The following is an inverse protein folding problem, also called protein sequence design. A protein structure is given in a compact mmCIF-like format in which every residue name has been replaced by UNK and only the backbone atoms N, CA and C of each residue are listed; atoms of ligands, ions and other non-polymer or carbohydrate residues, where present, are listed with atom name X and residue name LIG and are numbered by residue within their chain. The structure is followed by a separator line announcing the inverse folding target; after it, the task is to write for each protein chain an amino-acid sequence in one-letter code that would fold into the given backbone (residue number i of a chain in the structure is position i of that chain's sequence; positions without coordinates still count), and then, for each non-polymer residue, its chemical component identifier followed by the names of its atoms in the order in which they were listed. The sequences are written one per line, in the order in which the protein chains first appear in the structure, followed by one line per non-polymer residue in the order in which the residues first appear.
data_IF_265823416052
#
_entry.id   IF_265823416052
#
_cell.length_a   1.000
_cell.length_b   1.000
_cell.length_c   1.000
_cell.angle_alpha   90.00
_cell.angle_beta   90.00
_cell.angle_gamma   90.00
#
_symmetry.space_group_name_H-M   'P 1'
#
loop_
_entity.id
_entity.type
_entity.pdbx_description
1 polymer ?
#
# COMPACT_ATOMS: atom_id res chain seq x y z
N UNK A 1 16.67 -11.59 1.61
CA UNK A 1 15.53 -11.90 0.52
C UNK A 1 15.16 -10.12 0.16
N UNK A 2 14.40 -9.78 -0.76
CA UNK A 2 13.84 -8.55 -1.22
C UNK A 2 12.06 -8.73 -1.40
N UNK A 3 11.74 -7.64 -1.29
CA UNK A 3 10.28 -7.52 -1.08
C UNK A 3 9.84 -6.50 -2.31
N UNK A 4 8.27 -6.75 -2.78
CA UNK A 4 8.16 -5.88 -4.07
C UNK A 4 6.24 -5.75 -3.43
N UNK A 5 6.22 -4.47 -3.51
CA UNK A 5 5.02 -3.95 -3.07
C UNK A 5 4.36 -3.49 -3.85
N UNK A 6 2.54 -3.90 -4.07
CA UNK A 6 2.10 -3.37 -5.21
C UNK A 6 0.75 -2.87 -4.50
N UNK A 7 -0.13 -1.25 -5.03
CA UNK A 7 -0.87 -0.66 -4.44
C UNK A 7 -2.34 -1.06 -5.25
N UNK A 8 -2.98 -2.11 -4.81
CA UNK A 8 -4.35 -2.63 -5.56
C UNK A 8 -5.11 -2.09 -5.02
N UNK A 9 -6.02 -1.49 -6.13
CA UNK A 9 -7.47 -1.48 -5.81
C UNK A 9 -7.64 0.09 -4.87
N UNK A 10 -6.23 0.89 -5.21
CA UNK A 10 -6.63 1.70 -4.15
C UNK A 10 -7.66 2.90 -4.71
N UNK A 11 -8.17 3.14 -3.89
CA UNK A 11 -9.18 4.56 -4.37
C UNK A 11 -9.41 5.10 -3.10
N UNK A 12 -9.90 5.81 -2.87
CA UNK A 12 -10.61 7.05 -1.93
C UNK A 12 -11.56 6.13 -1.07
N UNK A 13 -11.25 5.16 -0.81
CA UNK A 13 -12.29 4.20 0.45
C UNK A 13 -11.39 2.94 0.93
N UNK A 14 -10.14 2.86 0.38
CA UNK A 14 -9.43 1.66 0.53
C UNK A 14 -8.47 1.31 -0.43
N UNK A 15 -7.85 0.57 -0.03
CA UNK A 15 -6.62 0.20 -0.59
C UNK A 15 -6.09 -1.71 -0.09
N UNK A 16 -5.45 -2.40 -1.05
CA UNK A 16 -5.01 -3.39 -0.76
C UNK A 16 -3.72 -3.44 -1.45
N UNK A 17 -2.87 -3.78 -0.04
CA UNK A 17 -1.92 -4.12 -0.44
C UNK A 17 -1.22 -5.60 -0.29
N UNK A 18 -0.49 -5.76 -1.91
CA UNK A 18 0.17 -7.18 -2.44
C UNK A 18 1.51 -6.89 -1.74
N UNK A 19 1.92 -8.01 -1.16
CA UNK A 19 3.68 -7.99 -0.81
C UNK A 19 4.33 -9.38 -1.15
N UNK A 20 4.83 -9.24 -2.17
CA UNK A 20 5.49 -10.47 -2.91
C UNK A 20 7.14 -10.51 -2.46
N UNK A 21 7.81 -11.38 -1.88
CA UNK A 21 9.26 -12.11 -1.81
C UNK A 21 9.88 -12.51 -2.84
N UNK A 22 10.93 -12.00 -2.66
CA UNK A 22 11.74 -12.72 -4.05
C UNK A 22 13.02 -12.87 -3.88
N UNK A 23 14.05 -13.18 -4.28
CA UNK A 23 15.11 -13.58 -4.37
C UNK A 23 15.75 -13.37 -6.06
N UNK A 24 16.78 -12.64 -5.96
CA UNK A 24 17.37 -11.99 -7.03
C UNK A 24 18.72 -12.58 -7.30
N UNK A 25 18.65 -13.03 -8.69
CA UNK A 25 19.77 -13.87 -8.63
C UNK A 25 20.47 -13.72 -10.54
N UNK A 26 21.44 -13.11 -11.37
CA UNK A 26 21.37 -12.76 -12.53
C UNK A 26 20.78 -11.62 -12.96
N UNK A 27 20.29 -10.99 -12.40
CA UNK A 27 19.09 -10.06 -12.78
C UNK A 27 17.74 -10.46 -13.35
N UNK A 28 17.91 -11.78 -12.31
CA UNK A 28 16.27 -12.45 -12.35
C UNK A 28 16.09 -12.71 -10.85
N UNK A 29 14.33 -12.26 -11.19
CA UNK A 29 13.55 -12.30 -9.92
C UNK A 29 12.77 -13.70 -9.46
N UNK A 30 13.13 -14.42 -8.55
CA UNK A 30 12.58 -15.60 -8.25
C UNK A 30 11.67 -15.55 -7.23
N UNK A 31 10.47 -15.62 -7.43
CA UNK A 31 9.35 -15.30 -6.10
C UNK A 31 9.11 -16.44 -5.63
N UNK A 32 9.62 -16.06 -3.93
CA UNK A 32 9.56 -17.36 -2.86
C UNK A 32 7.89 -17.24 -2.33
N UNK A 33 7.52 -18.67 -2.22
CA UNK A 33 6.26 -18.40 -1.02
C UNK A 33 4.64 -18.04 -2.17
N UNK A 34 3.75 -18.15 -1.06
CA UNK A 34 2.67 -16.89 -1.18
C UNK A 34 2.65 -15.68 -1.15
N UNK A 35 2.24 -15.11 -2.10
CA UNK A 35 2.48 -13.36 -2.02
C UNK A 35 1.00 -13.33 -0.97
N UNK A 36 1.59 -12.22 0.14
CA UNK A 36 0.45 -11.99 0.99
C UNK A 36 -0.40 -10.69 0.68
N UNK A 37 -1.67 -10.83 0.90
CA UNK A 37 -2.33 -9.46 0.95
C UNK A 37 -3.02 -9.40 2.09
N UNK A 38 -3.03 -7.68 2.37
CA UNK A 38 -3.72 -7.09 3.17
C UNK A 38 -4.54 -5.96 2.69
N UNK A 39 -5.39 -5.81 3.50
CA UNK A 39 -6.61 -4.61 3.08
C UNK A 39 -6.64 -2.88 4.21
N UNK A 40 -6.72 -2.58 3.64
CA UNK A 40 -6.98 -1.17 4.70
C UNK A 40 -8.17 -0.55 3.68
N UNK A 41 -8.68 0.22 5.27
CA UNK A 41 -10.24 1.26 4.83
C UNK A 41 -9.62 2.82 5.22
N UNK A 42 -10.05 3.58 4.23
CA UNK A 42 -9.31 4.83 4.50
C UNK A 42 -10.21 5.13 5.82
N UNK A 43 -10.17 4.93 7.10
CA UNK A 43 -10.29 5.37 8.71
C UNK A 43 -9.88 5.35 9.65
N UNK A 44 -9.60 6.02 10.77
CA UNK A 44 -8.55 6.25 11.56
C UNK A 44 -7.48 4.91 12.11
N UNK A 45 -8.41 4.00 12.46
CA UNK A 45 -8.05 2.91 13.10
C UNK A 45 -7.31 2.25 12.01
N UNK A 46 -7.49 1.84 10.47
CA UNK A 46 -6.89 1.40 9.58
C UNK A 46 -5.52 2.61 9.29
N UNK A 47 -5.62 3.79 8.78
CA UNK A 47 -4.79 4.40 8.21
C UNK A 47 -3.51 4.43 9.88
N UNK A 48 -4.07 4.34 11.17
CA UNK A 48 -2.71 3.76 12.03
C UNK A 48 -2.20 2.57 12.00
N UNK A 49 -2.69 1.84 11.69
CA UNK A 49 -1.86 0.01 11.27
C UNK A 49 -1.37 0.21 10.26
N UNK A 50 -1.64 1.18 9.00
CA UNK A 50 -1.14 1.17 8.12
C UNK A 50 0.68 1.96 8.06
N UNK A 51 0.50 3.24 9.20
CA UNK A 51 1.28 3.64 9.61
C UNK A 51 2.35 3.15 10.01
N UNK A 52 2.20 2.05 10.72
CA UNK A 52 3.00 0.85 11.08
C UNK A 52 4.00 -0.12 10.21
N UNK A 53 2.76 -0.64 9.04
CA UNK A 53 2.99 -1.68 8.66
C UNK A 53 3.46 -1.43 7.32
N UNK A 54 3.34 -0.07 6.47
CA UNK A 54 3.70 0.05 5.20
C UNK A 54 4.93 1.21 5.10
N UNK A 55 5.85 1.15 4.60
CA UNK A 55 7.08 2.20 4.56
C UNK A 55 6.79 3.18 3.12
N UNK A 56 7.50 4.34 3.20
CA UNK A 56 7.77 5.38 2.28
C UNK A 56 8.34 4.60 1.08
N UNK A 57 7.81 5.24 -0.66
CA UNK A 57 6.86 5.92 -1.00
C UNK A 57 5.87 5.70 -0.69
N UNK A 58 5.42 4.51 -0.43
CA UNK A 58 3.30 3.81 -0.71
C UNK A 58 2.74 4.58 0.64
N UNK A 59 3.19 4.55 1.64
CA UNK A 59 2.55 5.68 2.81
C UNK A 59 1.63 6.92 2.41
N UNK A 60 2.97 7.78 1.74
CA UNK A 60 2.39 8.86 1.59
C UNK A 60 2.14 9.12 -0.05
N UNK A 61 2.33 7.96 -0.86
CA UNK A 61 1.06 7.97 -1.93
C UNK A 61 -0.62 7.58 -1.46
N UNK A 62 -0.35 6.56 -0.64
CA UNK A 62 -2.09 6.45 -0.25
C UNK A 62 -2.46 7.43 0.68
N UNK A 63 -1.58 8.24 1.35
CA UNK A 63 -2.53 8.94 2.44
C UNK A 63 -2.66 10.29 1.40
N UNK A 64 -2.11 10.63 0.39
CA UNK A 64 -2.21 11.70 -0.29
C UNK A 64 -3.06 11.93 -1.38
N UNK A 65 -3.59 10.19 -2.05
CA UNK A 65 -4.67 10.31 -2.60
C UNK A 65 -6.23 10.39 -1.70
N UNK A 66 -6.03 9.68 -0.27
CA UNK A 66 -7.11 10.24 0.31
C UNK A 66 -7.07 11.10 1.02
N UNK A 67 -6.56 12.02 1.51
CA UNK A 67 -6.51 13.49 1.64
C UNK A 67 -7.23 14.64 0.69
N UNK A 68 -6.52 14.27 -0.79
CA UNK A 68 -6.93 14.77 -1.68
C UNK A 68 -8.15 14.82 -1.66
N UNK A 69 -9.24 13.74 -1.26
CA UNK A 69 -10.79 13.65 -1.36
C UNK A 69 -11.34 14.14 -0.55
N UNK A 70 -10.80 14.64 0.83
CA UNK A 70 -10.76 15.06 1.70
C UNK A 70 -10.89 16.56 1.37
N UNK A 71 -10.00 17.46 1.15
CA UNK A 71 -9.81 18.45 0.47
C UNK A 71 -10.72 19.29 -0.70
N UNK A 72 -11.11 18.79 -1.20
CA UNK A 72 -11.73 18.47 -2.35
C UNK A 72 -13.45 18.57 -1.70
N UNK A 73 -13.93 17.54 -0.62
CA UNK A 73 -15.09 17.95 0.08
C UNK A 73 -15.11 18.99 0.82
N UNK A 74 -14.35 19.69 1.14
CA UNK A 74 -14.04 21.25 2.19
C UNK A 74 -14.50 22.47 1.28
N UNK A 75 -14.24 22.05 -0.26
CA UNK A 75 -13.92 23.00 -0.64
C UNK A 75 -15.82 23.45 -1.37
N UNK A 76 -16.39 22.40 -1.45
CA UNK A 76 -17.86 22.68 -1.43
C UNK A 76 -18.58 22.81 -0.31
#
# INVERSE_FOLDING_TARGET
MKEEIFLDDLNETGVSILTKKYLEEDGKKYYVGSPHRQAYANNSLDIERLKKDISEPYLSCILKIWEFKEQKNDKV
#
